data_IF_935631616709
#
_entry.id   IF_935631616709
#
_cell.length_a   1.000
_cell.length_b   1.000
_cell.length_c   1.000
_cell.angle_alpha   90.00
_cell.angle_beta   90.00
_cell.angle_gamma   90.00
#
_symmetry.space_group_name_H-M   'P 1'
#
loop_
_entity.id
_entity.type
_entity.pdbx_description
1 polymer ?
#
# COMPACT_ATOMS: atom_id res chain seq x y z
N UNK A 1 21.62 -1.39 4.90
CA UNK A 1 20.31 -2.26 5.15
C UNK A 1 20.27 -1.95 6.32
N UNK A 2 18.77 -0.45 5.82
CA UNK A 2 18.34 0.14 7.26
C UNK A 2 16.52 -0.63 7.23
N UNK A 3 16.18 -1.78 7.94
CA UNK A 3 14.75 -2.55 7.47
C UNK A 3 14.13 -1.24 8.15
N UNK A 4 14.13 -0.48 8.87
CA UNK A 4 13.25 0.71 9.70
C UNK A 4 13.07 1.59 8.35
N UNK A 5 13.84 1.63 7.36
CA UNK A 5 13.62 3.35 5.74
C UNK A 5 12.72 2.15 5.01
N UNK A 6 12.80 0.88 5.13
CA UNK A 6 12.00 -0.06 4.14
C UNK A 6 10.75 -0.42 4.74
N UNK A 7 10.26 -0.54 6.06
CA UNK A 7 8.98 -0.38 6.50
C UNK A 7 8.31 1.11 6.46
N UNK A 8 9.38 1.67 6.77
CA UNK A 8 8.57 3.23 6.93
C UNK A 8 8.13 3.84 5.30
N UNK A 9 8.63 3.58 4.33
CA UNK A 9 8.54 3.28 3.11
C UNK A 9 7.31 2.74 2.65
N UNK A 10 7.19 1.64 3.13
CA UNK A 10 6.27 0.72 2.65
C UNK A 10 5.07 0.94 3.28
N UNK A 11 4.74 1.23 4.13
CA UNK A 11 3.56 1.82 5.07
C UNK A 11 3.09 3.27 4.28
N UNK A 12 4.18 4.16 4.33
CA UNK A 12 3.75 5.63 4.00
C UNK A 12 3.35 5.89 2.61
N UNK A 13 3.90 4.83 1.66
CA UNK A 13 3.77 5.30 0.08
C UNK A 13 1.88 5.66 0.08
N UNK A 14 1.70 3.64 0.36
CA UNK A 14 0.97 3.59 -0.53
C UNK A 14 -0.70 4.22 0.58
N UNK A 15 0.05 4.59 1.70
CA UNK A 15 -1.48 5.38 2.53
C UNK A 15 -1.62 6.66 2.23
N UNK A 16 -0.09 7.47 2.00
CA UNK A 16 -0.38 8.70 1.54
C UNK A 16 -1.09 8.81 -0.25
N UNK A 17 -0.46 7.98 -1.02
CA UNK A 17 -1.11 7.61 -2.29
C UNK A 17 -3.05 7.24 -2.00
N UNK A 18 -3.40 6.63 -1.24
CA UNK A 18 -4.44 6.46 -1.20
C UNK A 18 -5.38 7.64 -0.64
N UNK A 19 -4.63 8.39 0.69
CA UNK A 19 -5.17 10.04 0.55
C UNK A 19 -5.49 10.63 -0.39
N UNK A 20 -4.54 11.03 -1.33
CA UNK A 20 -4.04 11.71 -1.90
C UNK A 20 -5.07 11.23 -3.10
N UNK A 21 -4.92 10.42 -3.74
CA UNK A 21 -5.71 9.35 -4.51
C UNK A 21 -7.02 9.23 -4.89
N UNK A 22 -7.76 9.22 -3.32
CA UNK A 22 -9.07 9.26 -2.87
C UNK A 22 -9.85 10.79 -3.15
N UNK A 23 -9.05 11.94 -3.19
CA UNK A 23 -9.68 12.88 -3.23
C UNK A 23 -9.95 13.23 -5.04
N UNK A 24 -9.18 12.41 -5.83
CA UNK A 24 -9.08 13.04 -7.06
C UNK A 24 -9.78 11.75 -8.18
N UNK A 25 -9.62 10.40 -7.49
CA UNK A 25 -10.53 9.68 -8.29
C UNK A 25 -10.16 8.14 -7.18
N UNK A 26 -11.63 7.85 -6.48
CA UNK A 26 -11.56 7.04 -5.51
C UNK A 26 -11.29 5.18 -6.21
N UNK A 27 -11.40 5.36 -7.12
CA UNK A 27 -11.43 4.17 -7.83
C UNK A 27 -9.78 3.89 -7.72
N UNK A 28 -8.93 4.90 -8.72
CA UNK A 28 -7.66 4.68 -8.51
C UNK A 28 -6.88 4.53 -7.11
N UNK A 29 -7.29 4.70 -6.32
CA UNK A 29 -6.71 5.10 -4.81
C UNK A 29 -7.15 3.17 -4.17
N UNK A 30 -8.14 2.46 -4.34
CA UNK A 30 -8.69 1.21 -4.43
C UNK A 30 -7.69 0.46 -5.18
N UNK A 31 -7.22 0.45 -6.66
CA UNK A 31 -6.50 -0.18 -7.40
C UNK A 31 -5.01 -0.17 -6.62
N UNK A 32 -4.01 1.00 -5.98
CA UNK A 32 -3.12 1.04 -5.53
C UNK A 32 -3.25 0.11 -4.46
N UNK A 33 -4.39 0.07 -3.29
CA UNK A 33 -4.11 -0.13 -1.86
C UNK A 33 -4.44 -1.88 -2.00
N UNK A 34 -5.39 -1.84 -2.96
CA UNK A 34 -6.07 -3.65 -3.41
C UNK A 34 -4.55 -4.41 -3.10
N UNK A 35 -3.88 -4.06 -4.13
CA UNK A 35 -2.86 -5.18 -4.06
C UNK A 35 -2.10 -5.83 -2.57
N UNK A 36 -2.49 -4.38 -1.66
CA UNK A 36 -1.64 -5.26 -0.55
C UNK A 36 -2.40 -5.81 0.95
N UNK A 37 -4.03 -5.33 0.68
CA UNK A 37 -4.76 -5.74 1.84
C UNK A 37 -5.17 -7.01 0.49
N UNK A 38 -5.28 -7.43 -0.45
CA UNK A 38 -5.17 -8.76 -1.34
C UNK A 38 -4.20 -9.81 -0.80
N UNK A 39 -2.96 -9.03 -0.43
CA UNK A 39 -1.75 -9.82 -0.22
C UNK A 39 -1.48 -10.35 0.83
N UNK A 40 -2.15 -9.39 2.20
CA UNK A 40 -2.66 -9.90 3.23
C UNK A 40 -3.66 -10.69 3.73
N UNK A 41 -4.69 -10.58 2.88
CA UNK A 41 -5.92 -11.27 2.95
C UNK A 41 -5.88 -12.28 2.50
N UNK A 42 -4.99 -12.86 1.77
CA UNK A 42 -4.54 -14.15 0.82
C UNK A 42 -3.50 -14.97 1.92
N UNK A 43 -2.81 -14.17 2.82
CA UNK A 43 -1.81 -14.50 3.34
C UNK A 43 -0.39 -14.77 2.69
N UNK A 44 -0.17 -14.10 1.05
CA UNK A 44 0.85 -14.88 0.47
C UNK A 44 1.99 -14.03 1.03
N UNK A 45 2.52 -15.14 1.66
CA UNK A 45 3.90 -14.90 1.98
C UNK A 45 5.21 -15.37 0.73
N UNK A 46 5.97 -14.40 0.56
CA UNK A 46 7.00 -14.70 -0.90
C UNK A 46 7.52 -15.76 -0.11
N UNK A 47 7.64 -17.29 -0.52
CA UNK A 47 8.84 -17.85 -0.61
C UNK A 47 9.69 -17.31 -0.41
#
# INVERSE_FOLDING_TARGET
>A
DNRNFRVQLYLFTPVSLFFTGSIFSPEYAFLIVCPFILRKALNIHPK
#
